data_IF_686699374001
#
_entry.id   IF_686699374001
#
_cell.length_a   1.000
_cell.length_b   1.000
_cell.length_c   1.000
_cell.angle_alpha   90.00
_cell.angle_beta   90.00
_cell.angle_gamma   90.00
#
_symmetry.space_group_name_H-M   'P 1'
#
loop_
_entity.id
_entity.type
_entity.pdbx_description
1 polymer ?
#
# COMPACT_ATOMS: atom_id res chain seq x y z
N UNK A 1 64.13 4.48 25.44
CA UNK A 1 64.21 5.18 24.20
C UNK A 1 63.85 4.23 23.02
N UNK A 2 63.23 4.35 22.20
CA UNK A 2 63.46 3.94 20.66
C UNK A 2 62.27 2.52 20.44
N UNK A 3 60.94 2.61 20.46
CA UNK A 3 60.10 1.50 19.56
C UNK A 3 60.19 1.06 18.36
N UNK A 4 61.00 0.08 17.90
CA UNK A 4 61.14 -0.35 16.69
C UNK A 4 59.80 -1.13 16.00
N UNK A 5 59.42 -0.03 15.06
CA UNK A 5 57.77 -0.08 14.64
C UNK A 5 57.87 -1.25 12.78
N UNK A 6 57.84 -2.09 12.83
CA UNK A 6 57.25 -2.90 11.11
C UNK A 6 56.08 -2.64 10.90
N UNK A 7 55.96 -1.58 9.87
CA UNK A 7 54.77 -1.36 9.61
C UNK A 7 54.40 -2.66 8.76
N UNK A 8 53.29 -3.46 8.95
CA UNK A 8 52.68 -4.39 7.75
C UNK A 8 51.81 -3.38 6.67
N UNK A 9 52.62 -3.04 5.28
CA UNK A 9 51.45 -2.77 4.49
C UNK A 9 50.56 -3.75 4.29
N UNK A 10 48.97 -3.79 4.27
CA UNK A 10 48.23 -3.80 4.11
C UNK A 10 47.81 -3.64 2.37
N UNK A 11 48.51 -3.57 1.63
CA UNK A 11 47.75 -3.38 0.21
C UNK A 11 45.97 -3.24 -0.19
N UNK A 12 45.71 -2.27 0.02
CA UNK A 12 44.15 -1.48 -0.17
C UNK A 12 43.90 -1.93 -1.86
N UNK A 13 43.32 -3.07 -1.93
CA UNK A 13 42.75 -3.29 -3.26
C UNK A 13 41.78 -2.48 -3.60
N UNK A 14 41.99 -1.19 -4.56
CA UNK A 14 40.58 -0.55 -5.09
C UNK A 14 39.59 -1.11 -5.67
N UNK A 15 38.88 -1.47 -4.96
CA UNK A 15 37.35 -2.10 -6.02
C UNK A 15 37.11 -0.73 -6.47
N UNK A 16 37.16 -0.20 -7.56
CA UNK A 16 36.60 0.40 -8.31
C UNK A 16 35.04 0.26 -8.65
N UNK A 17 34.42 0.81 -7.76
CA UNK A 17 32.65 0.50 -7.93
C UNK A 17 32.33 1.60 -9.13
N UNK A 18 31.98 0.61 -10.05
CA UNK A 18 31.76 1.98 -11.23
C UNK A 18 30.50 2.13 -10.86
N UNK A 19 29.66 3.17 -10.46
CA UNK A 19 28.61 3.81 -10.53
C UNK A 19 28.02 4.27 -11.59
N UNK A 20 27.02 3.61 -12.32
CA UNK A 20 26.82 3.72 -13.55
C UNK A 20 25.56 4.21 -12.94
N UNK A 21 25.48 6.08 -12.78
CA UNK A 21 24.23 6.55 -12.75
C UNK A 21 23.29 6.04 -13.64
N UNK A 22 22.13 5.76 -13.09
CA UNK A 22 20.72 5.30 -13.87
C UNK A 22 20.32 7.30 -14.28
N UNK A 23 20.04 7.05 -15.36
CA UNK A 23 19.56 8.63 -16.04
C UNK A 23 18.49 8.65 -14.93
N UNK A 24 18.10 10.04 -14.33
CA UNK A 24 17.09 10.51 -13.41
C UNK A 24 16.44 10.85 -14.62
N UNK A 25 15.02 9.78 -14.65
CA UNK A 25 13.75 9.84 -15.14
C UNK A 25 13.17 11.44 -14.52
N UNK A 26 13.23 11.96 -15.09
CA UNK A 26 12.08 13.24 -14.55
C UNK A 26 11.00 13.23 -14.94
N UNK A 27 9.62 12.36 -13.70
CA UNK A 27 8.71 12.15 -14.36
C UNK A 27 7.80 13.03 -13.62
N UNK A 28 7.41 13.89 -14.72
CA UNK A 28 6.70 14.92 -14.91
C UNK A 28 5.22 14.47 -14.93
N UNK A 29 4.48 14.37 -13.70
CA UNK A 29 2.81 13.62 -13.42
C UNK A 29 2.36 14.09 -14.92
N UNK A 30 1.86 13.83 -15.79
CA UNK A 30 0.75 13.91 -16.37
C UNK A 30 -0.80 14.13 -15.93
N UNK A 31 -1.09 15.32 -15.93
CA UNK A 31 -1.93 15.76 -15.15
C UNK A 31 -3.57 15.35 -15.60
N UNK A 32 -3.48 13.92 -16.39
CA UNK A 32 -4.73 13.54 -16.73
C UNK A 32 -6.22 13.87 -15.18
N UNK A 33 -6.85 13.95 -15.72
CA UNK A 33 -7.82 13.18 -14.65
C UNK A 33 -8.27 11.79 -14.38
N UNK A 34 -8.02 12.04 -12.73
CA UNK A 34 -8.15 10.52 -12.25
C UNK A 34 -9.44 10.14 -12.41
N UNK A 35 -10.12 9.09 -13.11
CA UNK A 35 -11.25 8.43 -13.10
C UNK A 35 -11.40 8.16 -11.95
N UNK A 36 -12.91 7.73 -11.41
CA UNK A 36 -13.68 7.48 -10.12
C UNK A 36 -13.11 6.36 -10.14
N UNK A 37 -12.96 5.42 -10.54
CA UNK A 37 -11.87 4.02 -10.33
C UNK A 37 -10.54 4.09 -9.89
N UNK A 38 -9.76 5.37 -10.53
CA UNK A 38 -8.22 5.53 -9.85
C UNK A 38 -8.78 5.69 -8.32
N UNK A 39 -9.33 7.05 -8.02
CA UNK A 39 -9.38 7.71 -7.09
C UNK A 39 -10.02 6.69 -6.19
N UNK A 40 -11.00 5.60 -6.11
CA UNK A 40 -11.25 4.67 -5.20
C UNK A 40 -10.47 3.50 -4.71
N UNK A 41 -9.76 3.43 -6.05
CA UNK A 41 -8.40 2.52 -5.83
C UNK A 41 -7.13 3.46 -4.82
N UNK A 42 -6.98 4.26 -5.46
CA UNK A 42 -5.84 4.66 -4.43
C UNK A 42 -6.52 5.47 -3.10
N UNK A 43 -7.71 5.25 -2.75
CA UNK A 43 -8.07 5.72 -1.09
C UNK A 43 -7.84 4.20 -0.44
N UNK A 44 -8.46 3.45 -1.45
CA UNK A 44 -8.27 1.82 -0.31
C UNK A 44 -6.86 1.60 -0.37
N UNK A 45 -5.56 1.78 -1.21
CA UNK A 45 -4.55 1.65 -0.84
C UNK A 45 -3.75 2.48 0.33
N UNK A 46 -4.31 3.90 0.17
CA UNK A 46 -3.25 4.88 1.42
C UNK A 46 -3.74 5.15 2.75
N UNK A 47 -5.03 3.88 3.00
CA UNK A 47 -5.36 4.40 4.21
C UNK A 47 -5.53 5.29 4.62
N UNK A 48 -5.54 6.55 4.16
CA UNK A 48 -5.60 7.82 4.96
C UNK A 48 -6.82 7.81 5.12
N UNK A 49 -8.22 7.13 5.00
CA UNK A 49 -9.42 7.52 5.27
C UNK A 49 -9.75 6.16 6.36
N UNK A 50 -9.41 5.13 6.70
CA UNK A 50 -8.80 4.43 8.14
C UNK A 50 -9.05 5.13 9.25
N UNK A 51 -10.11 4.73 10.13
CA UNK A 51 -10.11 5.60 11.28
C UNK A 51 -9.00 4.89 12.05
N UNK A 52 -8.26 6.13 12.89
CA UNK A 52 -7.11 5.61 13.34
C UNK A 52 -7.69 5.20 15.15
N UNK A 53 -8.71 5.48 15.21
CA UNK A 53 -9.18 4.95 16.82
C UNK A 53 -9.73 3.35 16.36
N UNK A 54 -9.27 2.89 17.67
CA UNK A 54 -10.36 2.13 17.77
C UNK A 54 -11.47 1.38 17.86
N UNK A 55 -12.53 0.94 16.98
CA UNK A 55 -13.76 0.94 17.33
C UNK A 55 -14.42 -0.08 18.05
N UNK A 56 -14.85 -0.76 19.06
CA UNK A 56 -15.30 -1.28 19.64
C UNK A 56 -17.28 -1.73 19.42
N UNK A 57 -17.38 -2.42 19.25
CA UNK A 57 -18.75 -3.15 18.89
C UNK A 57 -19.30 -3.92 20.17
N UNK A 58 -20.43 -3.52 20.44
CA UNK A 58 -20.76 -4.32 21.70
C UNK A 58 -21.29 -6.13 20.73
N UNK A 59 -21.19 -6.89 21.79
CA UNK A 59 -21.57 -8.28 21.62
C UNK A 59 -22.52 -8.88 20.36
N UNK A 60 -23.40 -7.87 20.72
CA UNK A 60 -25.29 -8.26 20.25
C UNK A 60 -24.95 -7.23 18.63
N UNK A 61 -23.82 -6.43 18.17
CA UNK A 61 -23.79 -5.95 16.84
C UNK A 61 -22.72 -6.71 16.48
N UNK A 62 -22.14 -6.99 16.93
CA UNK A 62 -20.78 -8.13 16.59
C UNK A 62 -21.65 -9.03 15.99
N UNK A 63 -22.34 -9.61 16.32
CA UNK A 63 -23.11 -11.19 16.46
C UNK A 63 -24.16 -10.67 14.98
N UNK A 64 -24.58 -9.10 15.06
CA UNK A 64 -25.31 -9.15 13.90
C UNK A 64 -24.66 -8.88 12.43
N UNK A 65 -23.01 -8.34 12.49
CA UNK A 65 -22.48 -7.70 11.26
C UNK A 65 -22.10 -9.35 11.08
N UNK A 66 -21.75 -10.16 11.77
CA UNK A 66 -21.18 -11.58 11.45
C UNK A 66 -22.50 -12.22 10.43
N UNK A 67 -23.56 -12.00 11.19
CA UNK A 67 -24.74 -12.90 10.54
C UNK A 67 -25.28 -12.30 9.20
N UNK A 68 -24.90 -10.92 9.12
CA UNK A 68 -24.95 -10.44 7.78
C UNK A 68 -24.00 -10.96 6.90
N UNK A 69 -22.55 -10.50 7.34
CA UNK A 69 -21.62 -11.07 6.35
C UNK A 69 -21.91 -12.86 6.22
N UNK A 70 -22.60 -13.66 6.61
CA UNK A 70 -22.32 -14.99 6.28
C UNK A 70 -23.85 -15.24 5.51
N UNK A 71 -24.72 -14.30 6.00
CA UNK A 71 -25.87 -14.21 4.65
C UNK A 71 -25.99 -13.74 3.44
N UNK A 72 -24.67 -12.88 3.44
CA UNK A 72 -24.55 -12.45 2.09
C UNK A 72 -23.96 -13.22 1.25
N UNK A 73 -23.37 -14.70 1.35
CA UNK A 73 -23.13 -15.66 0.53
C UNK A 73 -24.21 -16.38 -0.24
N UNK A 74 -25.41 -16.26 0.21
CA UNK A 74 -26.36 -16.83 -0.11
C UNK A 74 -27.25 -16.01 -1.06
N UNK A 75 -26.60 -14.86 -1.29
CA UNK A 75 -27.42 -14.19 -2.80
C UNK A 75 -26.30 -14.54 -4.03
N UNK A 76 -26.89 -14.93 -5.17
CA UNK A 76 -25.97 -15.30 -6.24
C UNK A 76 -25.75 -14.02 -6.58
N UNK A 77 -24.43 -14.17 -6.98
CA UNK A 77 -23.49 -12.89 -7.67
C UNK A 77 -23.93 -12.26 -8.90
N UNK A 78 -24.63 -11.02 -9.07
CA UNK A 78 -24.94 -10.70 -10.51
C UNK A 78 -24.45 -10.77 -11.47
N UNK A 79 -25.12 -10.97 -12.69
CA UNK A 79 -24.34 -11.22 -13.56
C UNK A 79 -24.03 -9.50 -14.19
N UNK A 80 -24.77 -8.70 -13.95
CA UNK A 80 -24.17 -7.24 -14.27
C UNK A 80 -24.33 -6.20 -13.02
N UNK A 81 -23.67 -4.96 -13.22
CA UNK A 81 -24.07 -4.36 -12.28
C UNK A 81 -24.94 -2.95 -12.78
N UNK A 82 -26.28 -3.46 -11.75
CA UNK A 82 -27.32 -2.23 -11.84
C UNK A 82 -27.66 -1.26 -11.37
N UNK A 83 -27.16 0.28 -11.56
CA UNK A 83 -26.86 1.12 -10.64
C UNK A 83 -28.57 1.23 -9.91
N UNK A 84 -29.53 0.77 -10.20
CA UNK A 84 -31.01 0.97 -10.07
C UNK A 84 -30.87 -0.31 -9.14
N UNK A 85 -30.67 -1.08 -8.47
CA UNK A 85 -30.09 -1.77 -7.71
C UNK A 85 -29.86 -1.93 -6.06
N UNK A 86 -29.55 0.07 -5.89
CA UNK A 86 -29.45 0.50 -4.60
C UNK A 86 -30.70 1.28 -4.35
N UNK A 87 -31.75 1.77 -4.88
CA UNK A 87 -32.99 2.33 -5.21
C UNK A 87 -34.20 1.45 -4.45
N UNK A 88 -34.22 1.20 -3.37
CA UNK A 88 -35.58 0.22 -2.59
C UNK A 88 -35.82 1.54 -1.88
N UNK A 89 -37.50 2.27 -2.34
CA UNK A 89 -38.16 2.74 -1.21
C UNK A 89 -39.44 1.99 -1.26
#
# INVERSE_FOLDING_TARGET
MKKLTIAFAFSVSALSISAFAEPEIIYTPNSTPKTTTQKLLDQQRSGQYASEHEQHLSGKVSTEVYNRYVKSFSHAIPERFSEDSFTVE
#
